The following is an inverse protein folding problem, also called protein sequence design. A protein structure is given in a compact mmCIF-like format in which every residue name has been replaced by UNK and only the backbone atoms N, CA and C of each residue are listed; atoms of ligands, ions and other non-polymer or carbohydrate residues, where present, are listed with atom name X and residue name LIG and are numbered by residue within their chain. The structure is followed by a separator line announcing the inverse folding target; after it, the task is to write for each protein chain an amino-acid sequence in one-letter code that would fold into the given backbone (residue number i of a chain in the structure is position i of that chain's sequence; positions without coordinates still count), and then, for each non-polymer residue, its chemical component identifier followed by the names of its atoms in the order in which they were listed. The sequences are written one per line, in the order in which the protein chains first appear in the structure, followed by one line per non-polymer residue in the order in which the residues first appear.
data_IF_511874607709
#
_entry.id   IF_511874607709
#
_cell.length_a   1.000
_cell.length_b   1.000
_cell.length_c   1.000
_cell.angle_alpha   90.00
_cell.angle_beta   90.00
_cell.angle_gamma   90.00
#
_symmetry.space_group_name_H-M   'P 1'
#
loop_
_entity.id
_entity.type
_entity.pdbx_description
1 polymer ?
#
# COMPACT_ATOMS: atom_id res chain seq x y z
N UNK A 1 8.25 -43.35 -66.14
CA UNK A 1 8.98 -42.24 -65.65
C UNK A 1 8.25 -41.23 -64.69
N UNK A 2 9.03 -41.41 -63.65
CA UNK A 2 8.60 -40.31 -62.66
C UNK A 2 7.59 -41.48 -61.87
N UNK A 3 8.71 -42.10 -60.55
CA UNK A 3 9.40 -41.37 -59.11
C UNK A 3 8.46 -41.12 -58.27
N UNK A 4 8.87 -41.40 -57.06
CA UNK A 4 7.78 -41.46 -56.33
C UNK A 4 8.20 -39.96 -55.20
N UNK A 5 7.20 -39.79 -54.49
CA UNK A 5 7.80 -38.72 -52.84
C UNK A 5 6.95 -39.28 -51.96
N UNK A 6 7.54 -40.05 -50.49
CA UNK A 6 6.90 -40.58 -49.37
C UNK A 6 7.00 -38.83 -48.80
N UNK A 7 5.77 -38.08 -48.54
CA UNK A 7 5.54 -37.03 -47.03
C UNK A 7 5.80 -38.21 -45.87
N UNK A 8 7.39 -38.22 -45.21
CA UNK A 8 7.43 -38.22 -43.56
C UNK A 8 6.67 -36.82 -42.90
N UNK A 9 5.26 -37.80 -42.39
CA UNK A 9 5.26 -36.82 -41.86
C UNK A 9 5.63 -37.06 -40.15
N UNK A 10 6.76 -35.62 -39.37
CA UNK A 10 7.21 -35.90 -38.11
C UNK A 10 6.00 -35.32 -37.16
N UNK A 11 5.97 -36.67 -36.27
CA UNK A 11 5.08 -36.57 -35.07
C UNK A 11 5.95 -35.55 -34.12
N UNK A 12 5.43 -34.05 -34.06
CA UNK A 12 6.11 -33.56 -33.00
C UNK A 12 5.06 -33.93 -31.60
N UNK A 13 5.53 -34.23 -30.85
CA UNK A 13 4.94 -34.45 -29.15
C UNK A 13 5.31 -33.24 -28.61
N UNK A 14 4.32 -32.49 -28.33
CA UNK A 14 4.46 -31.16 -27.06
C UNK A 14 4.57 -32.04 -25.83
N UNK A 15 5.50 -31.90 -25.25
CA UNK A 15 5.59 -32.38 -23.96
C UNK A 15 4.81 -30.96 -23.33
N UNK A 16 4.00 -31.17 -22.73
CA UNK A 16 3.13 -29.91 -21.47
C UNK A 16 3.98 -30.59 -20.52
N UNK A 17 4.61 -29.42 -19.86
CA UNK A 17 5.10 -29.18 -18.76
C UNK A 17 4.19 -28.84 -17.88
N UNK A 18 3.77 -29.04 -16.67
CA UNK A 18 2.71 -28.40 -15.49
C UNK A 18 3.42 -27.11 -15.36
N UNK A 19 2.71 -25.86 -15.50
CA UNK A 19 3.55 -24.95 -15.17
C UNK A 19 3.07 -24.68 -13.42
N UNK A 20 4.31 -24.77 -12.78
CA UNK A 20 4.73 -24.66 -11.27
C UNK A 20 4.23 -23.34 -11.17
N UNK A 21 2.86 -22.56 -10.49
CA UNK A 21 1.98 -21.36 -10.38
C UNK A 21 3.37 -21.20 -9.36
N UNK A 22 4.45 -20.55 -9.71
CA UNK A 22 5.30 -19.70 -8.50
C UNK A 22 3.75 -18.60 -7.52
N UNK A 23 4.38 -19.14 -6.46
CA UNK A 23 3.59 -18.20 -5.47
C UNK A 23 3.48 -16.73 -5.49
N UNK A 24 2.69 -15.70 -5.54
CA UNK A 24 3.47 -14.32 -5.43
C UNK A 24 3.87 -14.54 -4.32
N UNK A 25 5.59 -14.11 -4.32
CA UNK A 25 5.53 -14.17 -2.99
C UNK A 25 6.04 -13.09 -1.89
N UNK A 26 4.87 -12.59 -2.29
CA UNK A 26 4.40 -11.21 -1.95
C UNK A 26 3.32 -11.07 -0.34
N UNK A 27 3.10 -10.80 0.63
CA UNK A 27 2.26 -10.61 1.42
C UNK A 27 1.26 -9.77 1.28
N UNK A 28 -0.42 -9.75 1.75
CA UNK A 28 -1.25 -8.32 1.59
C UNK A 28 -1.20 -7.82 2.97
N UNK A 29 -1.29 -6.56 2.56
CA UNK A 29 -1.21 -5.34 4.09
C UNK A 29 -2.76 -4.83 3.61
N UNK A 30 -3.17 -5.11 5.00
CA UNK A 30 -4.82 -3.96 5.26
C UNK A 30 -3.90 -2.98 5.95
N UNK A 31 -3.97 -2.20 5.85
CA UNK A 31 -3.94 -0.43 6.85
C UNK A 31 -5.14 0.15 7.11
N UNK A 32 -5.51 0.03 8.11
CA UNK A 32 -6.56 0.96 8.92
C UNK A 32 -6.77 1.24 9.97
N UNK A 33 -7.60 2.65 10.04
CA UNK A 33 -8.18 3.38 11.35
C UNK A 33 -8.63 2.60 11.87
N UNK A 34 -8.77 2.52 13.44
CA UNK A 34 -10.51 2.41 14.17
C UNK A 34 -11.18 3.70 14.40
N UNK A 35 -12.43 3.15 15.04
CA UNK A 35 -13.32 4.55 15.49
C UNK A 35 -12.86 5.51 16.07
N UNK A 36 -11.50 5.40 16.53
CA UNK A 36 -11.36 6.89 17.16
C UNK A 36 -10.75 7.94 16.25
N UNK A 37 -10.76 8.01 15.20
CA UNK A 37 -10.22 8.23 14.03
C UNK A 37 -11.84 9.59 13.86
N UNK A 38 -12.77 9.06 13.65
CA UNK A 38 -14.12 9.42 13.54
C UNK A 38 -14.33 10.77 13.79
N UNK A 39 -14.51 11.17 14.99
CA UNK A 39 -14.51 12.24 15.88
C UNK A 39 -13.82 13.53 15.66
N UNK A 40 -12.42 13.47 15.67
CA UNK A 40 -11.72 14.73 14.93
C UNK A 40 -11.73 14.89 13.33
N UNK A 41 -11.57 13.73 12.68
CA UNK A 41 -10.99 13.50 11.28
C UNK A 41 -12.53 12.97 10.46
N UNK A 42 -13.86 13.08 10.83
CA UNK A 42 -14.53 12.53 9.89
C UNK A 42 -15.11 13.33 9.24
N UNK A 43 -14.98 12.50 7.91
CA UNK A 43 -15.05 12.91 6.25
C UNK A 43 -14.21 14.01 5.85
N UNK A 44 -12.80 14.01 6.65
CA UNK A 44 -11.35 14.69 5.67
C UNK A 44 -10.94 13.55 4.99
N UNK A 45 -9.84 14.36 3.96
CA UNK A 45 -9.29 13.36 3.55
C UNK A 45 -7.94 12.84 3.70
N UNK A 46 -7.84 11.85 3.36
CA UNK A 46 -6.28 11.22 4.08
C UNK A 46 -5.15 10.57 2.76
N UNK A 47 -4.27 10.42 3.00
CA UNK A 47 -3.65 9.51 2.02
C UNK A 47 -2.50 8.94 2.48
N UNK A 48 -2.05 8.25 1.89
CA UNK A 48 -1.30 6.81 2.74
C UNK A 48 -0.66 6.44 1.80
N UNK A 49 1.08 6.09 2.48
CA UNK A 49 2.08 5.98 1.60
C UNK A 49 2.56 4.77 2.15
N UNK A 50 2.97 3.46 1.43
CA UNK A 50 3.79 2.39 2.12
C UNK A 50 5.07 2.57 1.35
N UNK A 51 5.64 2.64 2.33
CA UNK A 51 7.83 2.46 2.26
C UNK A 51 7.98 1.64 2.72
N UNK A 52 9.64 1.45 1.82
CA UNK A 52 10.30 0.42 2.51
C UNK A 52 11.40 1.33 3.49
N UNK A 53 11.55 0.51 4.91
CA UNK A 53 12.18 1.67 5.73
C UNK A 53 13.27 1.63 5.52
N UNK A 54 14.41 1.02 5.01
CA UNK A 54 15.33 1.01 4.55
C UNK A 54 16.27 1.92 4.06
N UNK A 55 15.45 1.65 2.70
CA UNK A 55 15.58 2.72 1.90
C UNK A 55 14.96 3.93 1.70
N UNK A 56 14.14 3.95 2.37
CA UNK A 56 12.95 4.98 2.42
C UNK A 56 12.00 5.01 1.14
N UNK A 57 12.24 3.83 0.02
CA UNK A 57 11.33 4.11 -1.35
C UNK A 57 10.29 4.04 -1.06
N UNK A 58 9.50 4.80 -1.34
CA UNK A 58 7.05 5.09 -2.23
C UNK A 58 7.16 3.87 -2.48
N UNK A 59 6.48 2.63 -1.84
CA UNK A 59 6.19 1.43 -3.27
C UNK A 59 5.08 1.97 -3.63
N UNK A 60 4.24 2.64 -2.93
CA UNK A 60 2.34 2.95 -3.39
C UNK A 60 1.88 3.78 -2.29
N UNK A 61 0.99 4.66 -3.15
CA UNK A 61 0.41 5.63 -2.75
C UNK A 61 -1.33 5.21 -2.89
N UNK A 62 -2.08 5.62 -2.01
CA UNK A 62 -3.69 5.91 -2.12
C UNK A 62 -3.84 6.95 -0.97
N UNK A 63 -5.06 7.36 -1.89
CA UNK A 63 -5.72 8.41 -0.81
C UNK A 63 -7.62 8.06 -0.42
N UNK A 64 -8.25 8.73 0.08
CA UNK A 64 -9.67 8.14 0.40
C UNK A 64 -10.06 9.41 1.60
N UNK A 65 -11.32 8.68 2.21
CA UNK A 65 -11.80 9.97 3.27
C UNK A 65 -11.77 9.09 4.44
N UNK A 66 -11.68 9.48 5.78
CA UNK A 66 -12.01 9.29 6.84
C UNK A 66 -13.14 8.90 7.40
N UNK A 67 -14.08 7.91 7.32
CA UNK A 67 -15.39 7.90 7.54
C UNK A 67 -16.15 8.48 8.80
N UNK A 68 -17.14 8.55 9.03
CA UNK A 68 -18.26 9.38 10.06
C UNK A 68 -18.21 8.95 11.18
N UNK A 69 -18.86 7.22 10.59
CA UNK A 69 -19.21 6.20 11.50
C UNK A 69 -18.40 4.91 11.34
N UNK A 70 -19.52 4.03 12.07
CA UNK A 70 -18.46 2.64 11.83
C UNK A 70 -17.53 2.31 12.77
N UNK A 71 -17.06 0.62 12.68
CA UNK A 71 -15.92 0.40 13.73
C UNK A 71 -14.68 0.59 13.05
N UNK A 72 -14.31 0.84 11.96
CA UNK A 72 -13.09 1.29 10.79
C UNK A 72 -13.20 2.55 9.93
N UNK A 73 -12.07 3.41 10.52
CA UNK A 73 -12.45 4.79 10.12
C UNK A 73 -11.99 4.92 8.30
N UNK A 74 -11.20 3.90 8.47
CA UNK A 74 -10.45 3.48 6.92
C UNK A 74 -9.72 2.27 7.01
N UNK A 75 -10.04 2.17 5.31
CA UNK A 75 -8.87 0.97 5.07
C UNK A 75 -8.42 1.20 4.01
N UNK A 76 -7.39 0.53 3.56
CA UNK A 76 -6.44 0.43 2.86
C UNK A 76 -5.43 -0.99 2.26
N UNK A 77 -5.68 -1.63 1.02
CA UNK A 77 -5.29 -2.55 0.73
C UNK A 77 -3.88 -2.65 -0.11
N UNK A 78 -2.93 -3.37 0.06
CA UNK A 78 -1.65 -3.21 -0.83
C UNK A 78 -1.41 -5.15 -0.65
N UNK A 79 -1.96 -5.41 -2.01
CA UNK A 79 -1.72 -6.54 -2.51
C UNK A 79 -0.62 -6.97 -2.65
N UNK A 80 -0.10 -8.13 -1.72
CA UNK A 80 1.08 -8.73 -2.60
C UNK A 80 2.46 -7.72 -2.24
N UNK A 81 2.49 -6.75 -1.65
CA UNK A 81 3.05 -5.47 -1.26
C UNK A 81 4.47 -6.10 -0.50
N UNK A 82 3.89 -6.91 0.87
CA UNK A 82 4.40 -7.39 1.62
C UNK A 82 5.86 -8.10 1.38
N UNK A 83 7.30 -8.37 1.13
CA UNK A 83 8.06 -9.34 1.06
C UNK A 83 9.05 -9.63 2.44
N UNK A 84 8.53 -10.98 2.16
CA UNK A 84 10.16 -11.67 3.70
C UNK A 84 10.73 -10.59 4.08
N UNK A 85 11.47 -10.66 5.26
CA UNK A 85 12.79 -10.33 5.93
C UNK A 85 12.39 -8.92 5.44
N UNK A 86 12.10 -7.67 4.91
CA UNK A 86 12.41 -6.62 4.55
C UNK A 86 11.24 -5.99 5.61
N UNK A 87 11.57 -4.79 6.05
CA UNK A 87 11.28 -3.97 7.61
C UNK A 87 10.40 -2.75 5.86
N UNK A 88 9.18 -2.44 6.76
CA UNK A 88 8.18 -1.51 5.64
C UNK A 88 7.65 -0.57 7.33
N UNK A 89 7.42 0.76 6.48
CA UNK A 89 6.51 1.72 7.03
C UNK A 89 5.37 2.18 6.06
N UNK A 90 4.20 2.32 6.96
CA UNK A 90 2.83 3.26 6.46
C UNK A 90 3.42 4.84 7.53
N UNK A 91 3.28 6.06 6.06
CA UNK A 91 3.18 6.75 6.46
C UNK A 91 1.44 7.73 6.12
N UNK A 92 0.77 8.81 6.90
CA UNK A 92 -0.20 8.52 6.19
C UNK A 92 -0.37 10.12 6.85
N UNK A 93 -1.23 11.33 6.27
CA UNK A 93 -1.66 12.22 6.76
C UNK A 93 -3.16 12.30 6.05
N UNK A 94 -3.60 13.45 7.43
CA UNK A 94 -5.00 13.49 7.27
C UNK A 94 -5.27 15.17 7.16
N UNK A 95 -5.80 15.57 5.83
CA UNK A 95 -6.24 17.12 5.21
C UNK A 95 -6.85 18.05 6.17
N UNK A 96 -6.17 18.25 7.30
CA UNK A 96 -6.77 19.17 8.28
C UNK A 96 -7.01 20.43 7.95
N UNK A 97 -6.48 20.74 7.33
CA UNK A 97 -6.03 22.53 6.76
C UNK A 97 -6.26 22.99 8.07
N UNK A 98 -5.40 22.99 9.39
CA UNK A 98 -5.75 23.58 10.43
C UNK A 98 -4.84 24.40 10.32
N UNK A 99 -5.46 26.36 10.92
CA UNK A 99 -4.75 27.55 11.10
C UNK A 99 -4.49 28.20 9.30
N UNK A 100 -5.26 27.21 8.11
CA UNK A 100 -5.41 27.52 7.04
C UNK A 100 -4.18 26.79 6.13
N UNK A 101 -4.25 25.56 5.83
CA UNK A 101 -3.28 24.84 4.99
C UNK A 101 -3.98 24.88 3.89
N UNK A 102 -3.86 24.02 2.88
CA UNK A 102 -4.10 23.79 1.52
C UNK A 102 -4.66 22.57 1.38
N UNK A 103 -5.93 22.64 0.63
CA UNK A 103 -6.75 21.47 0.42
C UNK A 103 -6.31 20.72 -0.44
N UNK A 104 -5.94 19.12 -0.37
CA UNK A 104 -5.75 18.30 -1.01
C UNK A 104 -3.96 18.60 -0.65
N UNK A 105 -2.92 19.14 -0.01
CA UNK A 105 -2.06 19.16 0.16
C UNK A 105 -1.74 18.53 0.92
N UNK A 106 -0.58 18.28 1.28
CA UNK A 106 0.11 18.14 2.32
C UNK A 106 1.27 18.99 2.93
N UNK A 107 0.14 19.87 4.21
CA UNK A 107 1.34 20.81 4.90
C UNK A 107 2.21 20.07 6.18
N UNK A 108 2.84 21.47 6.69
CA UNK A 108 3.40 21.04 8.11
C UNK A 108 2.54 20.63 9.18
N UNK A 109 3.44 19.83 10.14
CA UNK A 109 2.49 19.23 11.20
C UNK A 109 1.58 20.17 11.55
N UNK A 110 1.75 21.69 12.01
CA UNK A 110 0.63 22.63 12.38
C UNK A 110 -0.76 22.66 11.84
N UNK A 111 -0.77 22.44 10.41
CA UNK A 111 -1.84 22.20 9.67
C UNK A 111 -2.21 20.98 9.67
N UNK A 112 -1.56 20.04 9.22
CA UNK A 112 -2.20 18.75 9.02
C UNK A 112 -1.30 17.38 10.46
N UNK A 113 -2.56 16.34 10.24
CA UNK A 113 -2.25 15.44 11.94
C UNK A 113 -1.40 14.42 10.40
N UNK A 114 -0.14 14.42 10.89
CA UNK A 114 1.09 13.29 10.25
C UNK A 114 1.32 12.36 10.90
N UNK A 115 1.57 11.16 10.39
CA UNK A 115 2.03 9.79 11.63
C UNK A 115 3.04 9.04 10.58
N UNK A 116 4.29 8.61 10.71
CA UNK A 116 5.18 7.37 10.34
C UNK A 116 5.06 6.36 11.47
N UNK A 117 4.55 5.12 10.85
CA UNK A 117 4.12 4.00 11.55
C UNK A 117 5.14 3.17 10.84
N UNK A 118 5.93 2.27 11.29
CA UNK A 118 6.73 0.93 11.31
C UNK A 118 5.58 -0.18 11.52
N UNK A 119 5.58 -0.97 10.70
CA UNK A 119 5.19 -2.44 10.50
C UNK A 119 5.37 -3.32 11.25
N UNK A 120 4.75 -4.24 11.97
CA UNK A 120 5.33 -5.63 12.61
C UNK A 120 6.16 -6.07 11.27
N UNK A 121 7.16 -7.14 11.41
CA UNK A 121 7.65 -7.95 10.11
C UNK A 121 6.60 -9.00 9.58
N UNK A 122 6.42 -8.87 8.18
CA UNK A 122 5.24 -9.96 7.65
C UNK A 122 5.77 -11.61 7.80
N UNK A 123 5.10 -12.17 7.83
CA UNK A 123 5.61 -13.40 7.74
C UNK A 123 4.52 -14.07 7.30
N UNK A 124 3.60 -13.39 6.52
CA UNK A 124 2.23 -13.71 5.93
C UNK A 124 1.40 -12.10 6.04
N UNK A 125 0.35 -12.62 5.28
CA UNK A 125 -0.58 -11.58 5.13
C UNK A 125 -1.15 -10.56 7.12
N UNK A 126 -0.45 -8.94 6.87
CA UNK A 126 -0.64 -8.63 8.11
C UNK A 126 -1.92 -7.46 7.81
N UNK A 127 -2.73 -7.72 8.78
CA UNK A 127 -3.91 -6.13 9.26
C UNK A 127 -2.79 -5.16 10.08
N UNK A 128 -2.65 -4.58 9.67
CA UNK A 128 -2.32 -3.28 11.01
C UNK A 128 -3.60 -1.97 10.95
N UNK A 129 -3.48 -2.34 12.45
CA UNK A 129 -4.48 -1.10 12.95
C UNK A 129 -4.27 0.31 13.73
N UNK A 130 -4.52 1.41 13.26
CA UNK A 130 -3.72 2.81 14.20
C UNK A 130 -5.10 3.26 14.71
N UNK A 131 -5.03 3.87 15.84
CA UNK A 131 -5.78 4.45 16.63
C UNK A 131 -4.84 5.90 16.92
N UNK A 132 -5.98 6.90 17.12
CA UNK A 132 -5.85 8.00 16.47
C UNK A 132 -5.31 8.55 17.69
N UNK A 133 -3.97 9.20 17.66
CA UNK A 133 -2.77 9.63 18.45
C UNK A 133 -2.30 11.03 17.90
N UNK A 134 -2.58 12.06 18.33
CA UNK A 134 -2.12 13.44 17.85
C UNK A 134 -0.98 13.32 18.60
N UNK A 135 -0.33 13.16 19.66
CA UNK A 135 1.37 12.99 20.86
C UNK A 135 2.13 12.54 19.83
N UNK A 136 1.87 11.60 18.56
CA UNK A 136 2.84 10.89 18.30
C UNK A 136 3.15 11.14 16.16
N UNK A 137 2.81 12.22 16.29
CA UNK A 137 2.96 13.37 15.07
C UNK A 137 4.56 12.95 14.21
N UNK A 138 4.70 12.91 13.32
CA UNK A 138 5.91 12.41 12.46
C UNK A 138 5.61 13.02 10.95
N UNK A 139 6.85 13.74 10.81
CA UNK A 139 6.61 14.43 9.21
C UNK A 139 7.23 13.51 8.43
N UNK A 140 6.17 13.22 7.51
CA UNK A 140 5.66 12.06 6.50
C UNK A 140 5.54 13.17 4.55
N UNK A 141 5.49 14.31 4.98
CA UNK A 141 4.85 14.53 3.32
C UNK A 141 5.74 14.78 2.00
N UNK A 142 7.06 14.61 2.64
CA UNK A 142 7.94 14.30 1.13
C UNK A 142 7.71 12.60 0.47
N UNK A 143 7.37 11.90 1.35
CA UNK A 143 6.67 10.53 0.76
C UNK A 143 5.31 11.16 0.15
N UNK A 144 4.86 12.00 -0.25
CA UNK A 144 3.61 12.56 -1.02
C UNK A 144 3.81 13.40 -2.03
N UNK A 145 4.88 14.27 -2.11
CA UNK A 145 5.36 14.57 -3.05
C UNK A 145 5.93 14.06 -4.49
N UNK A 146 5.71 14.60 -5.43
CA UNK A 146 5.65 13.89 -6.88
C UNK A 146 7.06 14.01 -7.49
N UNK A 147 7.64 12.62 -7.51
CA UNK A 147 9.35 12.91 -8.09
C UNK A 147 9.05 13.22 -9.43
N UNK A 148 9.38 14.48 -9.51
CA UNK A 148 9.13 15.22 -11.13
C UNK A 148 10.32 14.47 -12.45
#
# INVERSE_FOLDING_TARGET
MSIASLCRGALLGVLCLPAVALASEGHDLVFQGDASFQGPHGGQAIAVALVEAESGEVLARQEGRVAGEGETAFAFEFPGALMPETAYEVHYWIDSNFGGGGEGVCDAMSQDHQWRVALDPAMGDLTHTETHDPARLGEVCDSFMMEG
#
